data_IF_124904055294
#
_entry.id   IF_124904055294
#
_cell.length_a   1.000
_cell.length_b   1.000
_cell.length_c   1.000
_cell.angle_alpha   90.00
_cell.angle_beta   90.00
_cell.angle_gamma   90.00
#
_symmetry.space_group_name_H-M   'P 1'
#
loop_
_entity.id
_entity.type
_entity.pdbx_description
1 polymer ?
#
# COMPACT_ATOMS: atom_id res chain seq x y z
N UNK A 1 55.58 40.04 12.03
CA UNK A 1 56.68 39.40 12.95
C UNK A 1 56.50 38.28 13.86
N UNK A 2 57.63 37.07 14.17
CA UNK A 2 57.02 36.08 14.80
C UNK A 2 56.57 34.70 14.05
N UNK A 3 58.06 34.27 13.51
CA UNK A 3 58.15 32.46 13.32
C UNK A 3 58.20 31.67 14.36
N UNK A 4 57.39 30.51 14.64
CA UNK A 4 57.88 29.87 15.26
C UNK A 4 58.19 28.07 14.11
N UNK A 5 59.16 27.72 14.17
CA UNK A 5 59.96 26.10 13.68
C UNK A 5 59.18 25.51 14.43
N UNK A 6 58.85 23.94 14.01
CA UNK A 6 58.76 22.98 15.15
C UNK A 6 59.61 21.76 14.75
N UNK A 7 60.06 20.76 15.12
CA UNK A 7 60.94 20.29 14.16
C UNK A 7 60.41 18.81 13.78
N UNK A 8 61.06 18.71 12.65
CA UNK A 8 60.82 17.10 11.73
C UNK A 8 61.22 16.11 12.29
N UNK A 9 60.49 14.77 12.87
CA UNK A 9 61.14 13.64 13.65
C UNK A 9 60.49 12.77 12.18
N UNK A 10 61.64 12.10 11.36
CA UNK A 10 61.30 10.91 10.40
C UNK A 10 62.11 10.29 11.42
N UNK A 11 61.14 8.62 11.37
CA UNK A 11 61.21 7.48 11.85
C UNK A 11 60.25 6.46 10.83
N UNK A 12 61.48 6.18 10.32
CA UNK A 12 61.27 4.74 9.19
C UNK A 12 60.89 3.34 10.20
N UNK A 13 59.61 3.10 10.21
CA UNK A 13 59.46 1.74 10.42
C UNK A 13 59.04 0.89 9.06
N UNK A 14 59.93 0.54 8.44
CA UNK A 14 60.14 -0.64 7.45
C UNK A 14 59.30 -1.75 7.99
N UNK A 15 57.79 -1.71 7.83
CA UNK A 15 57.31 -2.77 8.31
C UNK A 15 56.79 -4.10 6.75
N UNK A 16 57.59 -4.99 6.82
CA UNK A 16 56.97 -6.08 5.75
C UNK A 16 56.25 -6.32 5.18
N UNK A 17 55.48 -6.16 4.38
CA UNK A 17 53.93 -6.45 4.22
C UNK A 17 54.22 -7.87 3.38
N UNK A 18 54.32 -9.42 3.70
CA UNK A 18 53.94 -10.21 3.45
C UNK A 18 53.14 -10.50 2.35
N UNK A 19 53.13 -10.39 1.04
CA UNK A 19 52.32 -10.43 -0.61
C UNK A 19 51.98 -11.87 -0.45
N UNK A 20 50.57 -12.19 0.17
CA UNK A 20 49.65 -12.87 0.01
C UNK A 20 49.69 -13.44 -1.54
N UNK A 21 49.88 -14.11 -2.27
CA UNK A 21 49.56 -14.51 -4.10
C UNK A 21 48.22 -14.45 -3.58
N UNK A 22 47.10 -14.12 -4.51
CA UNK A 22 46.42 -14.68 -4.79
C UNK A 22 46.32 -15.97 -5.88
N UNK A 23 45.77 -16.79 -5.60
CA UNK A 23 45.38 -17.91 -6.31
C UNK A 23 44.36 -17.50 -7.31
N UNK A 24 44.75 -18.18 -8.56
CA UNK A 24 43.98 -17.79 -9.70
C UNK A 24 42.31 -18.34 -9.56
N UNK A 25 41.20 -17.63 -9.74
CA UNK A 25 40.21 -18.04 -9.95
C UNK A 25 39.66 -18.85 -10.72
N UNK A 26 40.62 -18.76 -12.00
CA UNK A 26 40.43 -20.12 -12.96
C UNK A 26 40.65 -21.45 -12.34
N UNK A 27 41.74 -21.48 -11.80
CA UNK A 27 42.05 -22.69 -10.84
C UNK A 27 41.16 -23.50 -10.37
N UNK A 28 39.74 -22.71 -9.30
CA UNK A 28 38.99 -23.29 -8.90
C UNK A 28 37.44 -23.57 -10.09
N UNK A 29 37.76 -23.13 -11.14
CA UNK A 29 36.53 -23.22 -12.11
C UNK A 29 36.73 -24.46 -12.34
N UNK A 30 38.03 -24.90 -12.87
CA UNK A 30 38.28 -26.05 -13.78
C UNK A 30 38.45 -27.06 -12.48
N UNK A 31 39.04 -27.17 -11.49
CA UNK A 31 38.77 -28.31 -10.42
C UNK A 31 37.39 -28.59 -9.95
N UNK A 32 36.73 -27.88 -9.99
CA UNK A 32 34.66 -27.96 -9.60
C UNK A 32 34.47 -28.17 -11.33
N UNK A 33 34.67 -28.06 -12.38
CA UNK A 33 34.38 -29.01 -13.41
C UNK A 33 34.73 -30.31 -13.71
N UNK A 34 36.15 -30.35 -13.20
CA UNK A 34 36.02 -32.04 -13.15
C UNK A 34 35.75 -32.72 -12.04
N UNK A 35 35.54 -32.19 -10.75
CA UNK A 35 34.43 -33.00 -9.76
C UNK A 35 33.52 -33.12 -10.11
N UNK A 36 32.26 -32.16 -10.78
CA UNK A 36 31.38 -31.96 -11.63
C UNK A 36 31.19 -33.79 -12.64
N UNK A 37 32.19 -33.62 -13.62
CA UNK A 37 31.76 -34.48 -14.43
C UNK A 37 32.59 -36.26 -13.82
N UNK A 38 33.11 -36.37 -12.80
CA UNK A 38 33.43 -37.60 -12.33
C UNK A 38 32.60 -38.16 -11.43
N UNK A 39 31.81 -36.89 -10.64
CA UNK A 39 30.92 -37.35 -9.98
C UNK A 39 29.59 -37.94 -11.03
N UNK A 40 29.10 -37.16 -11.94
CA UNK A 40 28.29 -37.73 -12.26
C UNK A 40 28.62 -38.84 -13.03
N UNK A 41 29.65 -39.29 -13.83
CA UNK A 41 30.04 -40.89 -13.86
C UNK A 41 30.09 -41.45 -13.20
N UNK A 42 30.63 -41.40 -11.98
CA UNK A 42 30.07 -41.94 -10.49
C UNK A 42 28.65 -42.70 -10.52
N UNK A 43 27.82 -41.54 -10.32
CA UNK A 43 26.72 -41.97 -10.08
C UNK A 43 26.12 -42.83 -11.34
N UNK A 44 26.48 -42.18 -12.98
CA UNK A 44 25.76 -43.65 -13.76
C UNK A 44 26.26 -45.20 -13.77
N UNK A 45 27.44 -45.16 -12.93
CA UNK A 45 27.92 -46.14 -13.10
C UNK A 45 27.23 -47.22 -11.56
N UNK A 46 27.17 -46.64 -10.51
CA UNK A 46 26.78 -46.70 -8.93
C UNK A 46 24.96 -47.08 -9.17
N UNK A 47 24.12 -46.34 -9.91
CA UNK A 47 22.98 -46.21 -9.99
C UNK A 47 21.99 -47.49 -9.97
N UNK A 48 22.77 -49.04 -10.97
CA UNK A 48 22.12 -49.72 -11.30
C UNK A 48 22.04 -50.54 -9.80
N UNK A 49 22.88 -50.27 -8.86
CA UNK A 49 23.43 -50.93 -7.18
C UNK A 49 22.45 -49.98 -6.28
N UNK A 50 21.85 -49.12 -6.40
CA UNK A 50 20.81 -48.43 -5.56
C UNK A 50 19.66 -48.90 -5.25
N UNK A 51 18.83 -49.48 -4.28
CA UNK A 51 17.56 -49.92 -4.22
C UNK A 51 16.52 -48.99 -4.06
N UNK A 52 17.27 -47.25 -4.38
CA UNK A 52 16.12 -46.16 -4.25
C UNK A 52 16.04 -46.11 -5.87
N UNK A 53 17.13 -46.15 -6.63
CA UNK A 53 16.88 -46.36 -7.97
C UNK A 53 16.49 -47.30 -9.35
N UNK A 54 15.80 -48.27 -8.83
CA UNK A 54 14.93 -49.43 -9.34
C UNK A 54 13.67 -48.92 -9.57
N UNK A 55 12.84 -47.95 -8.78
CA UNK A 55 11.91 -47.58 -9.03
C UNK A 55 10.72 -46.47 -9.97
N UNK A 56 12.10 -46.24 -10.65
CA UNK A 56 11.39 -45.00 -11.48
C UNK A 56 11.64 -45.52 -13.01
N UNK A 57 10.94 -46.76 -13.08
CA UNK A 57 10.53 -47.24 -14.48
C UNK A 57 9.07 -46.85 -14.29
N UNK A 58 8.67 -45.77 -15.27
CA UNK A 58 7.14 -46.06 -15.40
C UNK A 58 7.02 -46.31 -16.91
N UNK A 59 6.27 -47.98 -16.58
CA UNK A 59 5.38 -48.66 -17.56
C UNK A 59 4.42 -48.54 -17.10
N UNK A 60 3.61 -47.83 -18.13
CA UNK A 60 2.11 -47.82 -18.16
C UNK A 60 1.44 -49.05 -18.34
N UNK A 61 1.41 -49.96 -16.59
CA UNK A 61 0.67 -50.87 -17.31
C UNK A 61 -0.81 -50.81 -16.71
N UNK A 62 -1.92 -51.28 -17.42
CA UNK A 62 -3.17 -50.99 -17.42
C UNK A 62 -3.52 -52.01 -16.63
N UNK A 63 -4.10 -51.47 -15.37
CA UNK A 63 -4.93 -51.60 -13.90
C UNK A 63 -5.89 -52.19 -14.79
N UNK A 64 -6.36 -53.73 -14.74
CA UNK A 64 -8.13 -54.28 -14.77
C UNK A 64 -8.76 -54.54 -13.56
N UNK A 65 -9.92 -54.00 -13.41
CA UNK A 65 -10.46 -53.96 -12.01
C UNK A 65 -10.53 -54.96 -11.50
N UNK A 66 -10.03 -55.28 -10.34
CA UNK A 66 -11.33 -55.96 -8.91
C UNK A 66 -10.41 -55.80 -7.92
N UNK A 67 -10.71 -54.78 -7.16
CA UNK A 67 -11.03 -54.89 -5.62
C UNK A 67 -11.52 -53.29 -5.11
N UNK A 68 -12.77 -53.50 -4.18
CA UNK A 68 -13.20 -52.75 -3.67
C UNK A 68 -12.19 -51.79 -2.54
N UNK A 69 -11.86 -50.53 -2.61
CA UNK A 69 -11.19 -49.85 -1.34
C UNK A 69 -12.09 -48.75 -1.43
N UNK A 70 -13.26 -48.42 -0.35
CA UNK A 70 -13.70 -47.07 -0.11
C UNK A 70 -12.70 -46.26 0.02
N UNK A 71 -11.99 -45.44 -0.55
CA UNK A 71 -11.86 -44.10 -0.26
C UNK A 71 -12.20 -42.93 -1.22
N UNK A 72 -12.75 -42.07 -0.70
CA UNK A 72 -13.18 -41.18 -1.64
C UNK A 72 -12.25 -40.42 -2.12
N UNK A 73 -11.58 -40.86 -3.60
CA UNK A 73 -10.58 -39.67 -3.87
C UNK A 73 -11.43 -39.12 -4.86
N UNK A 74 -11.25 -37.23 -4.50
CA UNK A 74 -11.86 -36.36 -4.79
C UNK A 74 -10.79 -36.07 -6.00
N UNK A 75 -11.41 -36.14 -7.64
CA UNK A 75 -10.43 -35.60 -8.15
C UNK A 75 -10.51 -34.33 -8.66
N UNK A 76 -9.40 -33.91 -8.31
CA UNK A 76 -9.05 -32.29 -8.72
C UNK A 76 -8.57 -32.18 -10.02
N UNK A 77 -9.62 -32.57 -10.93
CA UNK A 77 -9.73 -32.19 -12.25
C UNK A 77 -10.73 -31.30 -12.46
N UNK A 78 -10.58 -30.15 -12.08
CA UNK A 78 -10.90 -28.65 -12.98
C UNK A 78 -10.53 -28.85 -14.44
N UNK A 79 -10.72 -29.36 -15.45
CA UNK A 79 -10.65 -28.70 -16.65
C UNK A 79 -10.06 -27.37 -16.67
N UNK A 80 -9.06 -26.65 -16.77
CA UNK A 80 -8.99 -25.31 -17.48
C UNK A 80 -9.87 -24.79 -18.67
N UNK A 81 -10.99 -24.35 -18.11
CA UNK A 81 -11.99 -23.37 -19.13
C UNK A 81 -10.60 -22.30 -19.94
N UNK A 82 -10.29 -22.50 -20.79
CA UNK A 82 -9.50 -21.49 -22.08
C UNK A 82 -8.33 -20.87 -21.56
N UNK A 83 -7.03 -21.08 -21.46
CA UNK A 83 -6.11 -19.94 -21.38
C UNK A 83 -6.92 -18.82 -21.79
N UNK A 84 -6.47 -18.06 -20.82
CA UNK A 84 -7.15 -16.66 -20.89
C UNK A 84 -6.10 -16.15 -21.54
N UNK A 85 -6.61 -15.20 -22.96
CA UNK A 85 -5.60 -14.74 -23.57
C UNK A 85 -5.04 -13.24 -22.94
N UNK A 86 -4.29 -13.10 -22.17
CA UNK A 86 -3.69 -12.51 -21.33
C UNK A 86 -3.11 -11.24 -22.39
N UNK A 87 -2.45 -11.17 -23.63
CA UNK A 87 -2.12 -10.34 -24.33
C UNK A 87 -3.25 -9.36 -24.81
N UNK A 88 -4.40 -10.26 -24.92
CA UNK A 88 -5.70 -9.46 -25.45
C UNK A 88 -6.25 -8.70 -24.66
N UNK A 89 -6.23 -9.28 -23.15
CA UNK A 89 -6.58 -8.48 -21.99
C UNK A 89 -5.43 -7.01 -21.85
N UNK A 90 -4.25 -7.37 -21.53
CA UNK A 90 -3.58 -6.73 -21.45
C UNK A 90 -4.00 -4.96 -22.99
N UNK A 91 -4.06 -5.45 -24.15
CA UNK A 91 -4.42 -4.75 -24.81
C UNK A 91 -5.61 -3.62 -24.36
N UNK A 92 -6.86 -4.41 -24.26
CA UNK A 92 -7.84 -4.29 -23.93
C UNK A 92 -7.85 -3.22 -22.78
N UNK A 93 -6.67 -3.34 -21.83
CA UNK A 93 -6.51 -2.40 -20.42
C UNK A 93 -5.85 -1.31 -20.74
N UNK A 94 -5.38 -0.99 -21.96
CA UNK A 94 -4.34 0.30 -22.15
C UNK A 94 -5.46 1.31 -22.51
N UNK A 95 -6.22 1.09 -22.81
CA UNK A 95 -7.28 1.85 -23.54
C UNK A 95 -8.44 2.61 -21.86
N UNK A 96 -8.26 2.07 -20.48
CA UNK A 96 -9.04 2.32 -19.70
C UNK A 96 -7.99 2.50 -18.30
N UNK A 97 -6.37 2.15 -18.68
CA UNK A 97 -5.54 2.52 -17.31
C UNK A 97 -4.52 3.76 -18.41
N UNK A 98 -4.47 5.11 -17.79
CA UNK A 98 -3.77 6.16 -18.32
C UNK A 98 -2.45 6.87 -17.13
N UNK A 99 -1.90 7.69 -18.11
CA UNK A 99 -1.07 8.46 -17.40
C UNK A 99 -1.45 9.96 -16.59
N UNK A 100 -1.62 10.23 -15.00
CA UNK A 100 -1.97 11.24 -14.02
C UNK A 100 -0.40 12.05 -14.42
N UNK A 101 -0.55 13.17 -14.57
CA UNK A 101 0.43 14.11 -14.66
C UNK A 101 0.12 15.21 -13.27
N UNK A 102 1.20 15.18 -12.48
CA UNK A 102 1.14 15.79 -11.37
C UNK A 102 1.98 17.67 -11.59
N UNK A 103 1.82 18.67 -11.85
CA UNK A 103 2.46 19.86 -12.48
C UNK A 103 2.21 20.89 -10.83
N UNK A 104 3.55 21.39 -10.36
CA UNK A 104 3.62 22.02 -9.19
C UNK A 104 4.73 23.65 -9.93
N UNK A 105 4.58 24.57 -9.33
CA UNK A 105 4.89 25.65 -9.14
C UNK A 105 6.23 25.26 -8.22
N UNK A 106 7.38 25.45 -9.20
CA UNK A 106 8.93 25.71 -8.92
C UNK A 106 8.70 26.82 -7.95
N UNK A 107 9.37 26.25 -6.95
CA UNK A 107 9.81 27.37 -5.76
C UNK A 107 11.61 27.58 -6.13
N UNK A 108 11.79 29.53 -5.48
CA UNK A 108 12.86 29.71 -5.64
C UNK A 108 13.64 29.33 -4.42
N UNK A 109 14.72 28.64 -4.57
CA UNK A 109 15.08 28.84 -3.54
C UNK A 109 15.70 29.49 -2.24
N UNK A 110 16.27 30.74 -3.66
CA UNK A 110 16.86 32.00 -2.53
C UNK A 110 15.70 33.00 -1.98
N UNK A 111 14.48 33.06 -2.87
CA UNK A 111 13.38 34.25 -2.23
C UNK A 111 12.40 33.38 -1.78
N UNK A 112 12.39 31.94 -1.95
CA UNK A 112 11.17 31.41 -1.16
C UNK A 112 10.10 31.58 -1.73
N UNK A 113 10.04 31.84 -3.29
CA UNK A 113 8.38 32.31 -3.40
C UNK A 113 8.56 31.35 -5.00
N UNK A 114 7.37 31.45 -5.65
CA UNK A 114 6.73 30.80 -6.33
C UNK A 114 7.43 31.37 -7.63
N UNK A 115 8.53 30.47 -8.54
CA UNK A 115 9.00 30.80 -9.84
C UNK A 115 7.45 31.37 -10.99
N UNK A 116 6.79 30.91 -10.83
CA UNK A 116 5.78 31.08 -12.11
C UNK A 116 5.70 29.77 -12.98
N UNK A 117 6.80 28.92 -12.95
CA UNK A 117 7.21 28.30 -14.40
C UNK A 117 6.60 26.76 -13.21
N UNK A 118 5.57 26.18 -13.90
CA UNK A 118 4.77 24.55 -13.64
C UNK A 118 6.10 23.56 -14.34
N UNK A 119 6.52 22.87 -13.20
CA UNK A 119 7.32 21.69 -13.29
C UNK A 119 6.50 20.35 -13.25
N UNK A 120 6.62 19.23 -13.79
CA UNK A 120 5.96 17.88 -13.39
C UNK A 120 6.82 17.08 -12.32
N UNK A 121 6.31 16.90 -10.90
CA UNK A 121 6.54 16.90 -9.68
C UNK A 121 6.38 15.24 -9.73
N UNK A 122 4.97 14.56 -10.06
CA UNK A 122 4.61 13.38 -9.97
C UNK A 122 4.29 13.30 -11.03
N UNK A 123 4.17 11.78 -11.31
CA UNK A 123 3.68 10.84 -12.13
C UNK A 123 3.06 9.22 -11.55
N UNK A 124 2.10 9.37 -12.15
CA UNK A 124 1.56 7.97 -11.89
C UNK A 124 0.70 7.43 -12.88
N UNK A 125 -0.25 6.24 -12.41
CA UNK A 125 -1.46 6.03 -13.56
C UNK A 125 -2.78 6.34 -12.76
N UNK A 126 -3.85 6.38 -13.36
CA UNK A 126 -5.01 6.44 -13.13
C UNK A 126 -5.62 5.01 -14.09
N UNK A 127 -7.33 4.96 -13.47
CA UNK A 127 -8.42 4.16 -14.24
C UNK A 127 -9.31 4.68 -14.53
N UNK A 128 -9.82 4.79 -15.81
CA UNK A 128 -10.69 5.50 -16.43
C UNK A 128 -12.36 4.73 -15.86
N UNK A 129 -12.87 4.69 -14.93
CA UNK A 129 -14.14 3.79 -14.39
C UNK A 129 -15.57 3.96 -14.70
N UNK A 130 -15.65 5.44 -15.37
CA UNK A 130 -16.87 5.91 -15.71
C UNK A 130 -16.85 7.06 -16.80
N UNK A 131 -17.77 7.17 -17.55
CA UNK A 131 -18.22 8.12 -18.52
C UNK A 131 -19.58 8.53 -18.01
N UNK A 132 -19.68 9.34 -18.20
CA UNK A 132 -21.38 10.43 -18.03
C UNK A 132 -21.22 11.92 -18.94
N UNK A 133 -21.80 11.83 -20.20
CA UNK A 133 -22.22 13.01 -20.80
C UNK A 133 -20.80 13.24 -21.73
N UNK A 134 -20.72 14.46 -21.47
CA UNK A 134 -18.75 14.82 -22.08
C UNK A 134 -17.82 14.86 -20.78
N UNK A 135 -18.31 14.13 -19.95
CA UNK A 135 -17.19 14.36 -18.43
C UNK A 135 -16.62 12.61 -18.70
N UNK A 136 -15.54 12.44 -18.46
CA UNK A 136 -15.02 10.89 -18.39
C UNK A 136 -14.54 11.04 -16.17
N UNK A 137 -14.56 10.14 -15.53
CA UNK A 137 -13.99 9.93 -14.36
C UNK A 137 -12.65 9.04 -14.01
N UNK A 138 -11.66 9.12 -12.93
CA UNK A 138 -10.49 8.52 -13.42
C UNK A 138 -10.09 8.73 -11.69
N UNK A 139 -10.42 6.90 -11.34
CA UNK A 139 -10.11 7.24 -10.04
C UNK A 139 -8.28 7.19 -9.81
N UNK A 140 -7.01 7.30 -9.31
CA UNK A 140 -5.94 7.65 -8.89
C UNK A 140 -5.77 7.41 -7.85
N UNK A 141 -4.95 7.57 -7.65
CA UNK A 141 -4.01 7.61 -5.71
C UNK A 141 -3.98 8.98 -5.14
N UNK A 142 -4.16 9.19 -3.88
CA UNK A 142 -4.49 10.73 -3.57
C UNK A 142 -2.67 11.06 -3.22
N UNK A 143 -1.79 10.73 -3.35
CA UNK A 143 -0.13 11.18 -3.60
C UNK A 143 -0.02 11.04 -4.93
N UNK A 144 -0.41 10.83 -5.64
CA UNK A 144 0.21 11.54 -7.32
C UNK A 144 -0.90 12.65 -7.34
N UNK A 145 -1.82 12.93 -6.79
CA UNK A 145 -2.81 14.23 -6.83
C UNK A 145 -2.09 15.73 -5.78
N UNK A 146 -1.69 14.88 -5.19
CA UNK A 146 -1.28 15.79 -3.89
C UNK A 146 -0.49 17.18 -4.05
N UNK A 147 -0.63 18.12 -3.54
CA UNK A 147 0.31 19.68 -3.47
C UNK A 147 0.20 19.74 -5.45
N UNK A 148 -0.86 19.33 -6.13
CA UNK A 148 -0.73 20.05 -7.47
C UNK A 148 -1.02 21.16 -7.65
N UNK A 149 -0.75 22.21 -8.37
CA UNK A 149 -1.38 23.29 -8.98
C UNK A 149 -2.44 23.08 -10.09
N UNK A 150 -1.55 22.28 -11.07
CA UNK A 150 -2.68 21.52 -12.55
C UNK A 150 -2.38 19.79 -12.64
N UNK A 151 -3.12 19.60 -13.00
CA UNK A 151 -3.26 17.96 -13.30
C UNK A 151 -4.06 17.95 -14.67
N UNK A 152 -2.65 16.80 -14.93
CA UNK A 152 -3.34 16.46 -16.86
C UNK A 152 -3.46 15.08 -16.52
N UNK A 153 -4.19 14.37 -17.75
CA UNK A 153 -4.36 12.53 -17.70
C UNK A 153 -3.86 12.80 -19.30
N UNK A 154 -2.60 11.78 -19.68
CA UNK A 154 -2.76 11.16 -20.78
C UNK A 154 -3.13 9.72 -21.32
N UNK A 155 -3.67 10.20 -22.23
CA UNK A 155 -4.44 9.49 -23.00
C UNK A 155 -3.22 7.90 -23.67
N UNK A 156 -4.04 6.54 -23.90
CA UNK A 156 -3.40 5.85 -24.43
C UNK A 156 -3.32 6.24 -25.97
N UNK A 157 -3.81 6.96 -26.91
CA UNK A 157 -3.29 7.97 -27.85
C UNK A 157 -2.42 8.50 -27.92
N UNK A 158 -1.79 8.79 -26.78
CA UNK A 158 -0.72 9.61 -26.13
C UNK A 158 -1.16 11.08 -26.43
N UNK A 159 -2.46 11.54 -26.57
CA UNK A 159 -3.18 12.94 -26.45
C UNK A 159 -2.90 13.19 -24.89
N UNK A 160 -2.66 14.91 -24.11
CA UNK A 160 -2.86 15.23 -22.80
C UNK A 160 -3.97 16.10 -22.87
N UNK A 161 -4.73 15.64 -21.65
CA UNK A 161 -6.13 16.55 -21.44
C UNK A 161 -5.63 17.09 -19.89
N UNK A 162 -6.54 18.38 -19.64
CA UNK A 162 -6.85 18.88 -18.65
C UNK A 162 -7.53 18.13 -17.74
N UNK A 163 -7.23 18.00 -16.79
CA UNK A 163 -8.08 17.12 -15.58
C UNK A 163 -8.04 17.97 -14.08
N UNK A 164 -9.15 18.12 -14.12
CA UNK A 164 -9.90 18.79 -12.73
C UNK A 164 -9.99 17.62 -11.50
N UNK A 165 -9.30 17.96 -10.29
CA UNK A 165 -9.54 17.33 -8.86
C UNK A 165 -10.86 17.20 -8.41
N UNK A 166 -11.48 16.27 -8.47
CA UNK A 166 -13.17 16.47 -7.95
C UNK A 166 -13.49 16.13 -6.46
N UNK A 167 -12.38 14.95 -5.93
CA UNK A 167 -11.85 15.13 -4.53
C UNK A 167 -10.81 13.89 -4.22
N UNK A 168 -10.37 13.52 -3.04
CA UNK A 168 -9.35 13.33 -2.49
C UNK A 168 -9.53 12.49 -1.19
N UNK A 169 -8.84 11.25 -0.59
CA UNK A 169 -9.09 10.67 0.33
C UNK A 169 -7.68 10.17 0.86
N UNK A 170 -7.09 11.25 1.28
CA UNK A 170 -5.44 10.73 2.08
C UNK A 170 -5.47 9.11 3.10
N UNK A 171 -6.78 8.82 3.44
CA UNK A 171 -6.80 7.93 4.70
C UNK A 171 -6.67 6.49 3.79
N UNK A 172 -7.75 6.27 2.52
CA UNK A 172 -7.27 4.79 1.44
C UNK A 172 -6.14 5.47 0.51
N UNK A 173 -5.44 6.35 0.27
CA UNK A 173 -4.76 6.79 -0.57
C UNK A 173 -5.48 6.82 -1.87
N UNK A 174 -7.00 7.29 -2.32
CA UNK A 174 -7.72 7.39 -3.15
C UNK A 174 -7.76 8.89 -3.73
N UNK A 175 -8.06 8.80 -5.14
CA UNK A 175 -8.40 10.31 -5.57
C UNK A 175 -9.26 10.03 -6.83
N UNK A 176 -10.26 10.88 -7.41
CA UNK A 176 -11.17 11.08 -8.54
C UNK A 176 -10.90 12.42 -9.04
N UNK A 177 -10.05 12.36 -9.99
CA UNK A 177 -10.05 13.61 -11.04
C UNK A 177 -11.43 13.11 -12.43
N UNK A 178 -11.76 14.82 -13.12
CA UNK A 178 -12.41 14.31 -14.30
C UNK A 178 -11.95 14.91 -15.39
N UNK A 179 -12.02 14.54 -16.54
CA UNK A 179 -11.23 15.22 -17.65
C UNK A 179 -12.73 15.20 -18.55
N UNK A 180 -12.24 16.01 -19.64
CA UNK A 180 -13.07 15.77 -21.07
C UNK A 180 -13.08 14.69 -21.72
N UNK A 181 -14.45 13.71 -21.81
CA UNK A 181 -14.74 12.42 -22.07
C UNK A 181 -14.80 12.41 -23.88
N UNK A 182 -14.35 13.33 -24.94
CA UNK A 182 -14.64 13.08 -25.93
C UNK A 182 -13.94 12.17 -26.59
N UNK A 183 -12.67 12.12 -26.40
CA UNK A 183 -11.44 11.04 -26.38
C UNK A 183 -11.69 9.65 -25.88
N UNK A 184 -12.99 9.49 -25.03
CA UNK A 184 -12.77 8.39 -24.04
C UNK A 184 -13.88 7.44 -24.87
N UNK A 185 -13.19 5.96 -25.15
CA UNK A 185 -14.54 4.99 -25.71
C UNK A 185 -14.31 3.94 -25.17
N UNK A 186 -13.99 3.71 -23.41
CA UNK A 186 -13.85 2.60 -23.01
C UNK A 186 -13.78 2.96 -21.76
N UNK A 187 -14.74 2.52 -21.03
CA UNK A 187 -14.47 2.22 -19.31
C UNK A 187 -14.18 0.92 -19.00
N UNK A 188 -13.32 1.71 -17.55
CA UNK A 188 -12.93 -0.18 -17.09
C UNK A 188 -14.10 -0.97 -16.59
N UNK A 189 -14.29 -2.20 -16.43
CA UNK A 189 -15.03 -3.44 -15.27
C UNK A 189 -14.37 -3.54 -14.62
N UNK A 190 -14.93 -2.86 -13.16
CA UNK A 190 -15.08 -3.21 -11.61
C UNK A 190 -15.47 -4.67 -11.43
N UNK A 191 -14.78 -5.04 -10.92
CA UNK A 191 -14.92 -6.91 -10.17
C UNK A 191 -15.53 -6.52 -8.68
N UNK A 192 -15.37 -7.69 -8.34
CA UNK A 192 -15.27 -8.12 -6.89
C UNK A 192 -14.44 -8.77 -6.23
N UNK A 193 -13.79 -7.52 -5.55
CA UNK A 193 -12.50 -8.02 -4.58
C UNK A 193 -12.63 -9.46 -3.42
N UNK A 194 -14.19 -9.02 -2.74
CA UNK A 194 -14.44 -10.39 -2.42
C UNK A 194 -14.29 -11.60 -2.34
N UNK A 195 -14.70 -12.10 -3.87
CA UNK A 195 -14.32 -13.32 -4.21
C UNK A 195 -13.02 -13.75 -5.12
N UNK A 196 -12.21 -12.77 -4.99
CA UNK A 196 -10.47 -13.46 -5.05
C UNK A 196 -10.15 -14.56 -4.11
N UNK A 197 -9.55 -15.36 -4.11
CA UNK A 197 -9.23 -16.34 -3.44
C UNK A 197 -7.09 -15.88 -3.66
N UNK A 198 -6.51 -16.60 -2.39
CA UNK A 198 -5.11 -16.49 -2.76
C UNK A 198 -5.11 -17.65 -3.99
N UNK A 199 -3.51 -17.31 -4.36
CA UNK A 199 -3.28 -18.09 -5.54
C UNK A 199 -4.09 -18.04 -7.46
N UNK A 200 -5.11 -17.05 -7.25
CA UNK A 200 -5.10 -16.86 -8.40
C UNK A 200 -4.62 -15.27 -9.09
N UNK A 201 -4.61 -15.29 -10.62
CA UNK A 201 -3.66 -14.66 -11.12
C UNK A 201 -3.65 -13.36 -11.20
N UNK A 202 -2.73 -11.99 -10.54
CA UNK A 202 -3.08 -10.46 -10.34
C UNK A 202 -2.27 -10.27 -11.64
N UNK A 203 -3.04 -9.19 -12.35
CA UNK A 203 -2.04 -8.50 -13.39
C UNK A 203 -2.22 -7.06 -13.09
N UNK A 204 -1.02 -6.25 -12.39
CA UNK A 204 -0.51 -5.01 -12.46
C UNK A 204 -0.33 -4.34 -13.70
N UNK A 205 -1.20 -3.17 -13.90
CA UNK A 205 -1.16 -2.80 -15.26
C UNK A 205 -0.94 -0.86 -14.63
N UNK A 206 0.30 0.10 -15.29
CA UNK A 206 0.29 1.28 -15.20
C UNK A 206 0.54 1.78 -16.18
N UNK A 207 0.15 2.89 -16.40
CA UNK A 207 0.61 4.07 -17.64
C UNK A 207 1.32 5.09 -17.47
N UNK A 208 2.25 5.67 -16.50
CA UNK A 208 3.22 6.59 -15.89
C UNK A 208 3.01 7.86 -16.93
N UNK A 209 3.55 7.27 -18.37
CA UNK A 209 4.23 7.74 -19.18
C UNK A 209 3.18 8.18 -20.82
N UNK A 210 2.17 7.20 -20.65
CA UNK A 210 1.07 6.92 -21.77
C UNK A 210 1.54 6.31 -22.84
N UNK A 211 2.70 5.61 -23.11
CA UNK A 211 3.93 5.37 -23.85
C UNK A 211 3.63 3.50 -23.81
N UNK A 212 4.44 3.25 -23.03
CA UNK A 212 4.44 1.69 -22.78
C UNK A 212 4.11 1.63 -21.23
N UNK A 213 2.76 0.78 -21.55
CA UNK A 213 2.71 0.56 -20.05
C UNK A 213 3.33 -0.49 -18.99
N UNK A 214 3.36 0.00 -17.78
CA UNK A 214 3.87 -1.20 -16.82
C UNK A 214 2.87 -2.33 -16.53
N UNK A 215 3.42 -3.58 -17.04
CA UNK A 215 2.90 -4.58 -16.89
C UNK A 215 3.34 -5.69 -16.21
N UNK A 216 3.16 -5.65 -14.50
CA UNK A 216 3.57 -7.09 -14.55
C UNK A 216 2.08 -8.11 -13.57
N UNK A 217 2.83 -9.36 -13.62
CA UNK A 217 1.91 -11.00 -13.35
C UNK A 217 2.07 -11.15 -12.12
N UNK A 218 1.44 -11.75 -11.61
CA UNK A 218 1.82 -12.87 -10.06
C UNK A 218 0.70 -12.97 -9.90
N UNK A 219 0.57 -13.63 -9.17
CA UNK A 219 -1.20 -14.03 -8.12
C UNK A 219 -1.45 -13.32 -6.55
N UNK A 220 -2.59 -13.32 -6.13
CA UNK A 220 -3.08 -13.23 -5.26
C UNK A 220 -2.52 -13.43 -3.81
N UNK A 221 -1.36 -13.06 -3.18
CA UNK A 221 -0.83 -13.83 -1.86
C UNK A 221 -1.81 -13.59 -0.65
N UNK A 222 -2.28 -12.64 -0.69
CA UNK A 222 -3.56 -12.63 0.09
C UNK A 222 -4.86 -11.54 -0.26
N UNK A 223 -6.31 -11.75 0.31
CA UNK A 223 -7.02 -11.10 -0.52
C UNK A 223 -7.61 -9.67 0.81
N UNK A 224 -6.81 -10.02 2.01
CA UNK A 224 -7.11 -9.36 3.01
C UNK A 224 -6.57 -9.32 4.00
N UNK A 225 -5.27 -7.90 4.38
CA UNK A 225 -4.44 -7.93 4.71
C UNK A 225 -4.28 -6.43 5.44
N UNK A 226 -4.17 -6.53 6.85
CA UNK A 226 -4.20 -5.26 7.36
C UNK A 226 -2.61 -4.83 7.41
N UNK A 227 -2.27 -3.73 7.03
CA UNK A 227 -1.29 -2.84 7.14
C UNK A 227 -1.21 -1.97 7.99
N UNK A 228 0.01 -1.31 8.71
CA UNK A 228 0.29 0.12 9.03
C UNK A 228 0.24 0.90 8.06
N UNK A 229 -0.65 2.03 7.85
CA UNK A 229 -0.02 3.55 7.07
C UNK A 229 0.12 4.40 8.06
N UNK A 230 1.32 5.49 8.12
CA UNK A 230 1.70 6.22 8.37
C UNK A 230 0.84 7.81 7.18
N UNK A 231 0.31 8.05 7.70
CA UNK A 231 -0.66 9.24 6.69
C UNK A 231 0.33 10.93 6.29
N UNK A 232 0.73 11.04 7.58
CA UNK A 232 1.34 12.68 7.79
C UNK A 232 2.91 12.18 7.83
N UNK A 233 3.47 11.68 7.98
CA UNK A 233 4.94 11.16 7.62
C UNK A 233 5.83 11.21 9.21
N UNK A 234 4.80 11.31 10.13
CA UNK A 234 5.63 11.12 11.51
C UNK A 234 6.21 9.78 11.86
N UNK A 235 6.11 8.55 11.01
CA UNK A 235 6.69 7.15 10.78
C UNK A 235 5.39 6.38 12.10
N UNK A 236 4.42 7.05 12.39
CA UNK A 236 3.98 6.37 13.01
C UNK A 236 2.35 5.92 12.52
N UNK A 237 1.94 4.70 12.61
CA UNK A 237 0.81 4.37 11.92
C UNK A 237 -0.19 5.15 12.59
N UNK A 238 -0.85 6.21 11.90
CA UNK A 238 -2.29 6.59 12.11
C UNK A 238 -3.59 5.33 11.49
N UNK A 239 -3.40 5.19 10.62
CA UNK A 239 -4.53 4.28 10.27
C UNK A 239 -4.40 2.37 9.97
N UNK A 240 -4.79 1.54 9.99
CA UNK A 240 -4.62 0.01 9.58
C UNK A 240 -5.37 0.09 8.59
N UNK A 241 -4.93 0.32 6.77
CA UNK A 241 -5.59 -0.35 5.33
C UNK A 241 -5.73 -1.35 5.48
N UNK A 242 -6.74 -2.41 5.11
CA UNK A 242 -6.83 -3.51 4.27
C UNK A 242 -6.91 -3.28 3.00
N UNK A 243 -5.97 -4.51 2.54
CA UNK A 243 -5.21 -4.05 1.17
C UNK A 243 -5.48 -5.88 1.16
N UNK A 244 -5.46 -6.08 -0.56
CA UNK A 244 -4.86 -6.94 -0.98
C UNK A 244 -3.37 -7.25 -1.05
N UNK A 245 -2.66 -8.06 -1.07
CA UNK A 245 -1.55 -8.51 -1.15
C UNK A 245 -1.34 -9.22 -2.65
N UNK A 246 -0.29 -8.92 -3.15
CA UNK A 246 0.08 -9.78 -4.40
C UNK A 246 1.54 -9.30 -4.41
N UNK A 247 2.50 -10.76 -5.12
CA UNK A 247 3.61 -10.74 -5.36
C UNK A 247 4.15 -9.82 -7.18
N UNK A 248 3.06 -9.73 -8.17
CA UNK A 248 2.97 -8.79 -8.71
C UNK A 248 3.79 -7.85 -8.59
N UNK A 249 5.06 -6.95 -9.27
CA UNK A 249 5.46 -6.13 -8.64
C UNK A 249 5.02 -4.68 -8.85
N UNK A 250 4.63 -4.34 -7.73
CA UNK A 250 3.89 -2.69 -7.25
C UNK A 250 5.26 -1.83 -7.38
N UNK A 251 5.18 -0.43 -7.85
CA UNK A 251 6.12 0.45 -8.30
C UNK A 251 5.28 1.98 -8.88
N UNK A 252 6.12 2.83 -8.25
CA UNK A 252 5.93 3.63 -8.71
C UNK A 252 5.13 4.21 -9.78
N UNK A 253 5.34 3.76 -10.67
CA UNK A 253 4.96 3.41 -12.62
C UNK A 253 3.49 2.61 -12.52
N UNK A 254 3.57 2.24 -11.32
CA UNK A 254 2.25 1.31 -12.10
C UNK A 254 0.74 1.76 -10.74
N UNK A 255 1.53 2.57 -9.94
CA UNK A 255 0.32 3.22 -8.62
C UNK A 255 -0.35 4.02 -8.62
N UNK A 256 -1.56 3.63 -8.88
CA UNK A 256 -3.12 4.41 -8.94
C UNK A 256 -3.47 3.51 -10.08
N UNK A 257 -2.70 2.62 -10.79
CA UNK A 257 -3.55 1.94 -11.97
C UNK A 257 -4.35 0.80 -11.24
N UNK A 258 -4.47 -0.08 -12.06
CA UNK A 258 -5.30 -0.98 -11.83
C UNK A 258 -4.93 -2.61 -11.55
N UNK A 259 -5.03 -3.30 -10.85
CA UNK A 259 -4.63 -4.74 -10.42
C UNK A 259 -6.42 -5.58 -11.19
N UNK A 260 -5.70 -6.17 -12.53
CA UNK A 260 -6.84 -7.28 -13.19
C UNK A 260 -6.97 -8.64 -12.52
N UNK A 261 -8.12 -9.18 -12.53
CA UNK A 261 -8.11 -10.93 -12.14
C UNK A 261 -7.96 -11.12 -14.12
N UNK A 262 -7.82 -12.33 -13.74
CA UNK A 262 -7.65 -13.27 -15.20
C UNK A 262 -8.84 -13.02 -16.13
N UNK A 263 -10.03 -12.33 -15.50
CA UNK A 263 -11.16 -12.11 -16.79
C UNK A 263 -11.11 -10.67 -17.20
N UNK A 264 -9.86 -9.55 -16.92
CA UNK A 264 -9.28 -8.21 -17.20
C UNK A 264 -10.79 -7.32 -16.32
N UNK A 265 -11.02 -7.93 -15.06
CA UNK A 265 -11.77 -7.52 -14.08
C UNK A 265 -10.57 -6.61 -13.16
N UNK A 266 -11.14 -5.24 -12.72
CA UNK A 266 -10.52 -4.67 -11.75
C UNK A 266 -10.64 -4.63 -10.41
N UNK A 267 -9.60 -5.82 -9.70
CA UNK A 267 -10.52 -6.19 -7.86
C UNK A 267 -9.31 -4.99 -7.24
N UNK A 268 -8.73 -4.37 -7.51
CA UNK A 268 -7.93 -3.62 -7.07
C UNK A 268 -7.02 -2.51 -7.65
N UNK A 269 -6.93 -1.42 -6.63
CA UNK A 269 -5.91 -0.19 -6.77
C UNK A 269 -4.77 -0.18 -6.54
N UNK A 270 -3.77 -0.16 -6.98
CA UNK A 270 -2.04 -0.29 -7.34
C UNK A 270 -1.88 0.94 -6.42
N UNK A 271 -1.14 0.31 -4.78
CA UNK A 271 -0.52 1.69 -4.36
C UNK A 271 1.16 1.22 -3.78
N UNK A 272 1.58 2.66 -4.29
CA UNK A 272 3.02 2.08 -4.02
C UNK A 272 3.47 2.86 -2.79
N UNK A 273 2.58 3.64 -2.16
CA UNK A 273 2.89 4.17 -1.22
C UNK A 273 2.66 3.55 0.11
N UNK A 274 1.41 2.07 -0.35
CA UNK A 274 1.12 1.53 1.06
C UNK A 274 2.09 0.21 1.07
N UNK A 275 2.72 -0.03 -0.18
CA UNK A 275 4.23 -0.85 0.35
C UNK A 275 5.77 -0.48 0.13
N UNK A 276 5.59 0.94 0.88
CA UNK A 276 7.02 1.19 1.39
C UNK A 276 7.93 0.44 1.96
N UNK A 277 7.35 -0.16 2.60
CA UNK A 277 8.33 -0.95 3.39
C UNK A 277 9.04 -1.92 2.86
N UNK A 278 9.99 -2.00 2.39
CA UNK A 278 10.78 -2.02 1.14
C UNK A 278 10.95 -3.96 1.00
N UNK A 279 10.07 -4.84 1.47
CA UNK A 279 10.28 -6.46 1.13
C UNK A 279 9.99 -6.80 -0.82
N UNK A 280 10.81 -7.23 -0.73
CA UNK A 280 10.98 -7.71 -2.40
C UNK A 280 9.71 -8.31 -2.70
N UNK A 281 8.98 -8.77 -3.66
CA UNK A 281 7.83 -9.58 -3.72
C UNK A 281 6.75 -9.32 -3.26
N UNK A 282 6.48 -8.04 -2.82
CA UNK A 282 5.31 -7.69 -1.38
C UNK A 282 4.89 -6.48 -2.37
N UNK A 283 3.78 -6.44 -3.04
CA UNK A 283 2.91 -5.67 -3.20
C UNK A 283 1.49 -5.45 -2.93
N UNK A 284 0.84 -4.48 -2.99
CA UNK A 284 -0.58 -4.18 -2.11
C UNK A 284 -1.29 -3.60 -3.00
N UNK A 285 -2.46 -3.71 -3.06
CA UNK A 285 -3.59 -2.92 -4.13
C UNK A 285 -4.88 -2.92 -3.03
N UNK A 286 -5.81 -2.01 -3.20
CA UNK A 286 -6.77 -1.68 -2.51
C UNK A 286 -8.01 -2.36 -3.04
N UNK A 287 -8.47 -2.70 -1.96
CA UNK A 287 -9.61 -3.47 -2.95
C UNK A 287 -10.69 -3.01 -3.37
N UNK A 288 -11.20 -3.63 -4.15
CA UNK A 288 -11.76 -3.07 -5.03
C UNK A 288 -13.45 -2.22 -4.39
N UNK A 289 -14.27 -3.23 -3.46
CA UNK A 289 -15.17 -3.09 -2.57
C UNK A 289 -14.81 -2.26 -1.83
N UNK A 290 -13.74 -1.90 -1.37
CA UNK A 290 -13.50 -0.49 -0.55
C UNK A 290 -13.32 0.62 -0.85
N UNK A 291 -12.60 0.90 -2.37
CA UNK A 291 -12.63 1.87 -2.96
C UNK A 291 -13.95 2.57 -3.66
N UNK A 292 -14.88 1.39 -3.97
CA UNK A 292 -16.15 1.50 -4.74
C UNK A 292 -16.97 2.90 -3.98
N UNK A 293 -17.37 2.55 -2.52
CA UNK A 293 -18.08 3.71 -1.59
C UNK A 293 -17.25 4.91 -1.97
N UNK A 294 -16.08 4.68 -1.64
CA UNK A 294 -14.66 6.22 -1.34
C UNK A 294 -15.41 6.84 -2.72
N UNK A 295 -15.09 6.07 -3.70
CA UNK A 295 -15.07 6.92 -5.14
C UNK A 295 -16.40 7.65 -5.19
N UNK A 296 -17.50 6.86 -4.60
CA UNK A 296 -18.80 7.61 -5.12
C UNK A 296 -19.44 8.92 -4.09
N UNK A 297 -18.33 8.58 -2.95
CA UNK A 297 -18.64 9.86 -2.13
C UNK A 297 -17.63 11.05 -2.39
N UNK A 298 -16.67 10.40 -2.77
CA UNK A 298 -15.73 11.64 -3.88
C UNK A 298 -16.20 12.50 -5.00
N UNK A 299 -17.21 11.87 -5.74
CA UNK A 299 -17.69 12.16 -6.52
C UNK A 299 -19.10 13.10 -6.57
N UNK A 300 -19.70 12.89 -5.17
CA UNK A 300 -20.90 13.32 -4.56
C UNK A 300 -20.34 14.58 -4.08
N UNK A 301 -19.42 14.42 -2.58
CA UNK A 301 -19.44 15.20 -2.05
C UNK A 301 -18.17 16.17 -1.95
N UNK A 302 -16.96 15.67 -2.98
CA UNK A 302 -15.44 15.69 -2.84
C UNK A 302 -14.51 15.67 -1.96
N UNK A 303 -15.21 14.87 -0.65
CA UNK A 303 -14.49 14.01 0.61
C UNK A 303 -15.19 13.16 0.61
N UNK A 304 -14.90 12.29 2.00
CA UNK A 304 -15.15 10.77 2.01
C UNK A 304 -15.61 11.42 4.09
N UNK A 305 -17.29 11.47 4.05
CA UNK A 305 -17.18 11.78 5.51
C UNK A 305 -16.73 10.84 6.44
N UNK A 306 -16.03 11.19 7.65
CA UNK A 306 -16.09 9.94 8.43
C UNK A 306 -16.59 10.69 9.79
N UNK A 307 -17.27 9.42 10.79
CA UNK A 307 -17.45 9.83 12.30
C UNK A 307 -16.36 10.41 13.12
N UNK A 308 -16.19 11.29 13.71
CA UNK A 308 -15.44 11.82 13.91
C UNK A 308 -15.68 13.09 15.76
N UNK A 309 -14.49 12.86 16.77
CA UNK A 309 -15.36 13.41 17.87
C UNK A 309 -14.28 14.85 17.67
N UNK A 310 -13.59 15.34 16.44
CA UNK A 310 -12.79 16.28 16.40
C UNK A 310 -12.18 16.95 17.59
N UNK A 311 -10.52 15.94 18.00
CA UNK A 311 -9.92 16.02 18.89
C UNK A 311 -8.82 15.43 18.00
N UNK A 312 -7.47 15.70 18.39
CA UNK A 312 -6.24 15.01 18.07
C UNK A 312 -5.99 14.44 19.23
N UNK A 313 -5.32 13.10 18.86
CA UNK A 313 -4.75 12.37 19.67
C UNK A 313 -3.44 11.39 19.38
N UNK A 314 -3.19 10.65 20.78
CA UNK A 314 -2.01 10.13 20.99
C UNK A 314 -2.10 9.44 21.55
N UNK A 315 -1.56 8.36 21.59
CA UNK A 315 -1.40 7.31 22.36
C UNK A 315 -0.58 6.75 23.48
N UNK A 316 -1.12 6.54 24.44
CA UNK A 316 -0.46 6.82 26.06
C UNK A 316 0.90 6.33 25.72
N UNK A 317 0.97 4.79 25.63
CA UNK A 317 2.28 4.67 25.16
C UNK A 317 3.38 5.09 24.27
N UNK A 318 3.12 6.21 23.74
CA UNK A 318 3.77 7.48 22.87
C UNK A 318 4.69 8.21 23.69
N UNK A 319 3.39 8.51 24.97
CA UNK A 319 4.01 9.77 25.32
C UNK A 319 5.15 10.02 26.36
N UNK A 320 5.85 11.15 26.72
CA UNK A 320 7.19 10.60 27.10
C UNK A 320 7.08 10.74 28.94
N UNK A 321 7.49 9.66 29.20
CA UNK A 321 7.47 9.12 30.66
C UNK A 321 7.38 10.45 31.69
N UNK A 322 8.03 11.41 31.61
CA UNK A 322 7.91 12.63 32.52
C UNK A 322 6.83 13.18 32.24
N UNK A 323 5.71 13.21 30.81
CA UNK A 323 4.59 14.00 30.75
C UNK A 323 3.39 13.08 31.43
N UNK A 324 3.76 11.65 30.99
CA UNK A 324 2.64 10.95 32.07
C UNK A 324 2.47 11.09 33.04
N UNK A 325 3.92 11.23 33.80
CA UNK A 325 3.70 11.83 35.75
C UNK A 325 2.60 12.74 36.02
N UNK A 326 2.85 14.00 34.82
CA UNK A 326 2.05 15.23 34.73
C UNK A 326 0.40 15.14 34.61
N UNK A 327 -0.15 14.04 33.96
CA UNK A 327 -1.43 13.48 33.22
C UNK A 327 -2.14 12.99 34.79
N UNK A 328 -1.37 12.46 35.47
CA UNK A 328 -1.82 11.92 37.09
C UNK A 328 -2.47 10.35 36.40
N UNK A 329 -1.38 9.91 35.56
CA UNK A 329 -2.59 8.60 35.35
C UNK A 329 -2.27 7.90 36.44
N UNK A 330 -3.53 7.24 36.40
CA UNK A 330 -4.27 6.15 37.75
C UNK A 330 -3.09 4.57 37.08
N UNK A 331 -2.01 4.19 38.21
CA UNK A 331 -0.78 2.99 38.07
C UNK A 331 -1.69 1.50 37.16
N UNK A 332 -3.20 1.57 37.15
CA UNK A 332 -3.67 0.60 36.55
C UNK A 332 -4.13 1.08 35.13
N UNK A 333 -4.02 2.24 34.87
CA UNK A 333 -4.04 2.74 33.13
C UNK A 333 -2.90 2.12 32.89
N UNK A 334 -2.47 1.82 32.01
CA UNK A 334 -1.24 1.19 31.20
C UNK A 334 -1.56 1.58 29.63
N UNK A 335 -2.95 1.74 28.85
CA UNK A 335 -3.35 1.70 27.53
C UNK A 335 -4.08 2.87 27.41
N UNK A 336 -4.30 3.49 26.73
CA UNK A 336 -5.37 4.80 26.34
C UNK A 336 -4.98 5.47 25.17
N UNK A 337 -5.91 7.03 25.13
CA UNK A 337 -5.65 7.59 24.08
C UNK A 337 -5.28 8.82 24.84
N UNK A 338 -5.00 9.78 24.70
CA UNK A 338 -4.57 10.87 25.29
C UNK A 338 -5.09 12.11 24.08
N UNK A 339 -6.37 12.77 24.65
CA UNK A 339 -6.69 13.94 23.73
C UNK A 339 -5.64 14.83 23.90
N UNK A 340 -4.43 15.21 22.75
CA UNK A 340 -3.54 16.53 22.63
C UNK A 340 -4.27 18.18 22.32
N UNK A 341 -5.25 17.82 21.59
CA UNK A 341 -5.88 19.02 21.01
C UNK A 341 -7.72 18.35 20.76
N UNK A 342 -8.39 19.54 21.41
CA UNK A 342 -9.38 19.56 21.59
C UNK A 342 -9.92 20.99 19.93
N UNK A 343 -10.61 20.64 19.05
CA UNK A 343 -10.87 21.48 18.34
C UNK A 343 -11.99 22.51 19.00
N UNK A 344 -12.02 23.33 18.23
CA UNK A 344 -12.72 24.87 18.56
C UNK A 344 -14.64 24.14 18.05
N UNK A 345 -15.33 24.16 18.29
CA UNK A 345 -16.74 23.85 17.92
C UNK A 345 -17.30 22.25 17.72
N UNK A 346 -16.13 21.23 17.89
CA UNK A 346 -16.32 20.13 17.99
C UNK A 346 -16.92 19.21 18.48
N UNK A 347 -17.49 18.29 18.33
CA UNK A 347 -18.43 17.38 19.41
C UNK A 347 -17.24 17.18 20.55
N UNK A 348 -16.33 16.66 20.66
CA UNK A 348 -15.75 17.18 22.07
C UNK A 348 -15.37 18.26 23.05
N UNK A 349 -15.91 19.11 22.46
CA UNK A 349 -15.71 20.59 23.25
C UNK A 349 -17.31 21.08 23.92
N UNK A 350 -18.63 20.02 23.04
CA UNK A 350 -19.39 20.40 23.16
C UNK A 350 -19.81 19.30 24.17
N UNK A 351 -19.25 17.99 24.67
CA UNK A 351 -19.23 17.31 25.17
C UNK A 351 -18.75 17.03 26.65
N UNK A 352 -18.09 18.64 26.83
CA UNK A 352 -17.21 18.57 28.18
C UNK A 352 -15.78 18.09 28.16
N UNK A 353 -14.92 17.63 26.63
CA UNK A 353 -13.85 16.70 26.89
C UNK A 353 -12.92 17.66 27.00
N UNK A 354 -11.68 17.72 27.59
CA UNK A 354 -11.09 18.53 27.90
C UNK A 354 -9.35 18.04 26.80
N UNK A 355 -8.52 19.17 27.02
CA UNK A 355 -7.13 18.74 26.69
C UNK A 355 -6.44 18.06 27.83
N UNK A 356 -5.68 16.62 27.43
CA UNK A 356 -5.07 15.76 28.32
C UNK A 356 -5.65 14.83 28.96
N UNK A 357 -7.57 14.87 29.04
CA UNK A 357 -8.47 13.82 28.62
C UNK A 357 -7.37 12.12 28.32
N UNK A 358 -7.68 11.26 29.21
CA UNK A 358 -7.03 10.02 29.00
C UNK A 358 -8.10 9.17 28.32
N UNK A 359 -8.35 8.86 27.11
CA UNK A 359 -10.35 8.18 26.84
C UNK A 359 -9.29 6.46 27.12
N UNK A 360 -10.28 5.40 27.65
CA UNK A 360 -9.88 3.91 27.63
C UNK A 360 -10.76 3.28 27.19
N UNK A 361 -12.38 3.99 27.00
CA UNK A 361 -13.25 3.18 26.01
C UNK A 361 -14.15 4.10 25.23
N UNK A 362 -14.56 3.44 24.44
CA UNK A 362 -15.62 4.33 23.90
C UNK A 362 -17.02 2.92 23.53
N UNK A 363 -18.53 3.85 23.89
CA UNK A 363 -19.30 2.77 24.33
C UNK A 363 -19.12 1.26 24.74
N UNK A 364 -18.10 1.44 26.14
CA UNK A 364 -17.22 0.48 26.51
C UNK A 364 -16.82 -0.32 26.20
N UNK A 365 -16.47 -0.17 24.55
CA UNK A 365 -15.27 -1.26 24.14
C UNK A 365 -14.07 -0.47 24.44
N UNK A 366 -13.61 -1.36 24.34
CA UNK A 366 -12.08 -0.63 25.21
C UNK A 366 -10.88 -0.03 23.80
N UNK A 367 -10.45 0.77 24.39
CA UNK A 367 -9.66 1.24 23.59
C UNK A 367 -8.06 1.55 24.11
N UNK A 368 -6.85 0.98 23.46
CA UNK A 368 -5.48 0.82 24.05
C UNK A 368 -4.75 1.76 23.18
N UNK A 369 -4.94 2.60 22.07
CA UNK A 369 -4.56 3.13 21.29
C UNK A 369 -5.01 4.24 20.60
N UNK A 370 -4.51 5.41 19.93
CA UNK A 370 -4.98 6.00 18.79
C UNK A 370 -5.44 5.40 17.79
N UNK A 371 -5.20 4.35 17.24
CA UNK A 371 -5.26 3.38 15.97
C UNK A 371 -6.84 2.91 15.95
N UNK A 372 -6.97 1.91 17.57
CA UNK A 372 -8.42 1.53 17.97
C UNK A 372 -9.64 2.30 18.08
N UNK A 373 -8.84 3.60 18.60
CA UNK A 373 -9.72 4.56 19.17
C UNK A 373 -10.07 5.00 17.02
N UNK A 374 -9.79 5.22 16.31
CA UNK A 374 -10.07 5.49 14.76
C UNK A 374 -10.94 4.69 14.28
N UNK A 375 -10.46 3.20 14.55
CA UNK A 375 -11.00 2.41 14.07
C UNK A 375 -12.44 1.79 14.61
N UNK A 376 -12.85 2.39 15.81
CA UNK A 376 -13.55 2.24 16.16
C UNK A 376 -14.80 3.25 15.55
N UNK A 377 -14.14 4.41 16.19
CA UNK A 377 -15.56 5.41 15.44
C UNK A 377 -15.71 5.10 13.79
N UNK A 378 -14.69 4.64 12.89
CA UNK A 378 -14.72 4.64 11.52
C UNK A 378 -15.70 3.36 11.05
N UNK A 379 -15.54 2.31 12.17
CA UNK A 379 -16.67 0.91 11.44
C UNK A 379 -17.32 0.73 12.14
N UNK A 380 -17.86 0.94 13.56
CA UNK A 380 -18.42 0.95 14.43
C UNK A 380 -19.87 1.73 14.62
N UNK A 381 -19.69 3.50 14.23
CA UNK A 381 -20.52 4.81 13.80
C UNK A 381 -20.66 5.39 12.55
N UNK A 382 -21.50 6.14 13.02
CA UNK A 382 -21.77 7.73 11.43
C UNK A 382 -22.31 8.43 12.07
N UNK A 383 -21.89 9.68 11.14
CA UNK A 383 -21.84 11.08 11.36
C UNK A 383 -23.37 10.79 11.84
N UNK A 384 -23.48 11.81 13.06
CA UNK A 384 -24.83 12.11 13.67
C UNK A 384 -25.21 10.91 14.88
N UNK A 385 -24.11 10.01 15.05
CA UNK A 385 -24.45 8.90 15.89
C UNK A 385 -23.60 9.57 17.08
N UNK A 386 -24.31 8.86 18.58
CA UNK A 386 -23.38 9.72 19.91
C UNK A 386 -22.95 7.92 20.25
N UNK A 387 -21.77 8.40 21.03
CA UNK A 387 -20.33 7.50 21.21
C UNK A 387 -20.61 8.35 22.93
N UNK A 388 -20.25 7.34 23.85
CA UNK A 388 -20.18 6.91 25.29
C UNK A 388 -18.45 7.22 25.37
N UNK A 389 -18.37 8.37 25.76
CA UNK A 389 -16.43 8.41 26.15
C UNK A 389 -16.05 7.96 26.84
N UNK A 390 -15.60 7.07 28.11
CA UNK A 390 -15.54 6.80 29.13
C UNK A 390 -13.51 6.84 29.00
N UNK A 391 -13.23 8.06 30.09
CA UNK A 391 -11.78 8.37 30.48
C UNK A 391 -11.61 8.83 31.57
N UNK A 392 -9.85 9.18 31.97
CA UNK A 392 -9.94 9.69 33.07
C UNK A 392 -9.27 11.08 32.78
N UNK A 393 -9.64 11.91 34.02
CA UNK A 393 -8.98 13.44 34.38
C UNK A 393 -8.54 13.55 35.12
N UNK A 394 -7.50 14.02 35.73
CA UNK A 394 -6.59 14.09 37.18
C UNK A 394 -6.75 13.06 37.61
N UNK A 395 -6.97 11.82 37.94
CA UNK A 395 -6.85 10.22 37.77
C UNK A 395 -7.79 10.17 38.24
N UNK A 396 -9.32 11.03 38.21
CA UNK A 396 -11.06 10.21 38.18
C UNK A 396 -11.50 9.70 37.30
N UNK A 397 -12.04 8.59 37.05
CA UNK A 397 -12.77 8.03 36.09
C UNK A 397 -13.90 8.76 35.73
N UNK A 398 -14.74 9.29 34.34
CA UNK A 398 -15.24 9.82 33.91
C UNK A 398 -16.01 9.21 32.32
N UNK A 399 -17.10 9.75 32.71
CA UNK A 399 -17.63 9.69 30.91
C UNK A 399 -18.87 10.52 30.64
N UNK A 400 -19.05 10.60 29.44
CA UNK A 400 -19.40 11.70 28.67
C UNK A 400 -19.83 11.02 27.37
N UNK A 401 -20.99 11.41 27.13
CA UNK A 401 -21.87 11.42 25.32
C UNK A 401 -21.31 12.55 24.44
N UNK A 402 -20.92 12.23 23.62
CA UNK A 402 -20.78 13.14 22.55
C UNK A 402 -21.82 12.68 21.01
N UNK A 403 -22.61 13.74 20.37
CA UNK A 403 -22.81 13.36 19.28
C UNK A 403 -21.73 13.69 18.05
N UNK A 404 -21.19 12.86 17.08
CA UNK A 404 -19.95 12.84 16.21
C UNK A 404 -20.51 13.57 15.22
N UNK A 405 -19.79 14.26 14.58
CA UNK A 405 -19.91 15.14 13.51
C UNK A 405 -18.98 14.73 12.31
N UNK A 406 -18.86 15.42 10.97
CA UNK A 406 -18.39 14.65 9.80
C UNK A 406 -16.55 15.76 10.32
N UNK A 407 -15.72 14.48 9.63
CA UNK A 407 -14.60 15.22 9.86
C UNK A 407 -14.13 16.05 8.93
N UNK A 408 -14.67 16.95 8.40
CA UNK A 408 -14.10 17.85 7.36
C UNK A 408 -14.70 18.82 8.12
N UNK A 409 -15.06 19.24 9.39
CA UNK A 409 -15.21 20.18 9.55
C UNK A 409 -14.46 20.33 10.31
N UNK A 410 -13.45 19.49 10.50
CA UNK A 410 -11.82 20.02 11.67
C UNK A 410 -10.70 20.21 10.55
N UNK A 411 -10.73 20.33 8.97
CA UNK A 411 -9.59 20.76 8.56
C UNK A 411 -9.48 21.62 8.03
N UNK A 412 -10.66 22.77 8.43
CA UNK A 412 -10.35 23.80 7.82
C UNK A 412 -10.01 25.14 8.91
N UNK A 413 -9.15 24.29 9.94
CA UNK A 413 -8.52 25.13 11.09
C UNK A 413 -6.81 24.93 10.75
#
# INVERSE_FOLDING_TARGET
MGYYDGPNLNEEHSETREVRKSGSKKGYFFTGLVGAVVGAVSISFAAPYMPWAQNNGATVSSFSSDSKVEGTVVPVVNKAKNETDLPGMIEGAKDVVVGVINMQQSIDPFAMQPTGQEQQAXSGSGVIYKKAGNKAYIVXNNHVVDGANKLAVKLSDGKKVDAKLVGKDPWLDLAVVEIDGANVNKVATLGDSSKIRAGEKAIAIGNPLGFDGSVTEGIISSKEREIPVDIDGDKRADWNAQVIQTDAAINPGNSGGALFNQNGEIIGINSSKIAQQEVEGIGFAIPINIAKPVIESLEKDGVVKRPALGVGVVSLEDVQAYAVNQLKVPKEVTNGVVLGKIYPISPAEKAGLEQYDIVVALDNQKVENSLQFRKYLYEKKKVGEKVEVTFYRNGQKMTKTATLADNSATKNQ
#
